data_IF_660945480277
#
_entry.id   IF_660945480277
#
_cell.length_a   1.000
_cell.length_b   1.000
_cell.length_c   1.000
_cell.angle_alpha   90.00
_cell.angle_beta   90.00
_cell.angle_gamma   90.00
#
_symmetry.space_group_name_H-M   'P 1'
#
loop_
_entity.id
_entity.type
_entity.pdbx_description
1 polymer ?
#
# COMPACT_ATOMS: atom_id res chain seq x y z
N UNK A 1 20.85 -10.31 20.18
CA UNK A 1 21.81 -9.75 19.17
C UNK A 1 22.50 -10.95 18.78
N UNK A 2 21.82 -12.07 17.66
CA UNK A 2 22.59 -12.95 16.49
C UNK A 2 23.64 -11.82 15.96
N UNK A 3 24.77 -11.74 15.62
CA UNK A 3 25.64 -11.44 14.96
C UNK A 3 25.20 -11.57 13.53
N UNK A 4 24.49 -12.63 13.18
CA UNK A 4 24.04 -13.47 12.10
C UNK A 4 23.31 -11.95 11.37
N UNK A 5 22.27 -11.60 11.75
CA UNK A 5 21.23 -11.24 10.96
C UNK A 5 21.59 -9.59 10.23
N UNK A 6 22.46 -8.76 11.25
CA UNK A 6 22.95 -7.42 10.86
C UNK A 6 24.01 -7.45 9.36
N UNK A 7 24.50 -8.67 8.86
CA UNK A 7 25.26 -9.10 7.57
C UNK A 7 24.60 -9.25 6.41
N UNK A 8 22.77 -9.37 6.58
CA UNK A 8 22.07 -10.19 5.95
C UNK A 8 21.93 -8.73 4.83
N UNK A 9 21.62 -7.30 5.10
CA UNK A 9 21.18 -6.19 4.70
C UNK A 9 22.72 -5.90 3.40
N UNK A 10 23.90 -6.10 3.32
CA UNK A 10 24.79 -5.62 2.77
C UNK A 10 24.69 -6.32 1.72
N UNK A 11 24.48 -7.89 1.19
CA UNK A 11 24.15 -8.25 0.08
C UNK A 11 22.94 -7.73 -0.97
N UNK A 12 21.98 -7.85 -0.02
CA UNK A 12 20.33 -7.51 -0.63
C UNK A 12 20.22 -6.49 -2.01
N UNK A 13 19.60 -6.97 -2.80
CA UNK A 13 19.48 -6.01 -3.57
C UNK A 13 18.07 -6.27 -3.92
N UNK A 14 17.10 -5.49 -4.85
CA UNK A 14 15.72 -4.52 -5.07
C UNK A 14 14.99 -5.94 -5.15
N UNK A 15 15.37 -6.63 -6.02
CA UNK A 15 14.70 -7.68 -6.12
C UNK A 15 15.33 -9.39 -6.19
N UNK A 16 15.67 -9.43 -4.92
CA UNK A 16 16.35 -10.46 -4.32
C UNK A 16 15.40 -11.71 -3.95
N UNK A 17 14.27 -11.04 -3.59
CA UNK A 17 13.02 -11.90 -3.11
C UNK A 17 12.43 -12.60 -4.52
N UNK A 18 11.89 -12.07 -5.19
CA UNK A 18 11.30 -11.96 -6.63
C UNK A 18 12.84 -13.07 -7.40
N UNK A 19 13.85 -12.74 -7.23
CA UNK A 19 14.57 -14.46 -8.31
C UNK A 19 14.63 -15.25 -7.34
N UNK A 20 14.72 -15.22 -6.03
CA UNK A 20 14.84 -16.74 -5.01
C UNK A 20 12.89 -17.64 -5.66
N UNK A 21 12.33 -16.83 -5.38
CA UNK A 21 11.02 -17.92 -5.83
C UNK A 21 10.93 -17.86 -7.61
N UNK A 22 11.65 -16.91 -8.14
CA UNK A 22 11.95 -17.61 -9.47
C UNK A 22 12.50 -18.98 -9.24
N UNK A 23 14.12 -18.88 -8.86
CA UNK A 23 14.99 -19.83 -8.89
C UNK A 23 14.28 -21.23 -7.94
N UNK A 24 13.52 -21.07 -7.27
CA UNK A 24 12.73 -22.67 -6.58
C UNK A 24 11.89 -22.91 -7.38
N UNK A 25 10.94 -22.19 -8.48
CA UNK A 25 9.54 -22.85 -8.92
C UNK A 25 10.08 -22.63 -10.33
N UNK A 26 11.07 -21.83 -10.69
CA UNK A 26 11.17 -22.08 -12.50
C UNK A 26 12.96 -22.32 -12.46
N UNK A 27 13.43 -23.46 -11.71
CA UNK A 27 14.85 -23.66 -11.79
C UNK A 27 15.58 -23.82 -13.44
N UNK A 28 14.46 -24.68 -14.38
CA UNK A 28 14.93 -24.75 -16.24
C UNK A 28 15.10 -23.15 -16.67
N UNK A 29 14.48 -22.08 -15.86
CA UNK A 29 14.62 -20.94 -16.81
C UNK A 29 15.60 -20.45 -16.45
N UNK A 30 17.01 -20.80 -15.34
CA UNK A 30 18.24 -20.35 -15.80
C UNK A 30 19.25 -21.36 -16.14
N UNK A 31 20.20 -20.59 -16.09
CA UNK A 31 21.21 -21.06 -16.92
C UNK A 31 22.00 -21.72 -16.28
N UNK A 32 23.46 -22.08 -16.54
CA UNK A 32 24.86 -22.52 -15.40
C UNK A 32 25.65 -21.46 -15.08
N UNK A 33 25.51 -20.33 -15.91
CA UNK A 33 26.06 -19.27 -15.46
C UNK A 33 25.32 -18.36 -14.74
N UNK A 34 23.87 -18.30 -14.30
CA UNK A 34 22.80 -18.01 -13.68
C UNK A 34 21.94 -17.22 -14.17
N UNK A 35 22.27 -16.69 -15.91
CA UNK A 35 21.37 -15.72 -16.02
C UNK A 35 20.11 -16.62 -16.57
N UNK A 36 19.03 -15.96 -16.82
CA UNK A 36 17.69 -16.17 -16.62
C UNK A 36 17.16 -16.11 -18.47
N UNK A 37 16.76 -17.31 -18.89
CA UNK A 37 15.97 -17.49 -19.89
C UNK A 37 14.74 -16.88 -20.18
N UNK A 38 13.97 -15.32 -20.29
CA UNK A 38 12.85 -15.33 -20.27
C UNK A 38 11.80 -15.69 -21.75
N UNK A 39 12.60 -16.48 -22.81
CA UNK A 39 11.43 -17.20 -23.69
C UNK A 39 11.45 -18.29 -23.10
N UNK A 40 12.36 -19.15 -22.76
CA UNK A 40 11.56 -20.43 -21.75
C UNK A 40 10.66 -20.23 -20.54
N UNK A 41 10.99 -19.18 -19.80
CA UNK A 41 9.65 -19.01 -19.12
C UNK A 41 8.44 -18.56 -19.66
N UNK A 42 8.74 -18.07 -20.94
CA UNK A 42 7.59 -17.69 -21.53
C UNK A 42 6.57 -18.83 -22.53
N UNK A 43 7.76 -19.86 -22.71
CA UNK A 43 6.82 -21.11 -22.93
C UNK A 43 6.30 -21.62 -22.02
N UNK A 44 6.95 -21.37 -20.73
CA UNK A 44 6.31 -22.25 -19.24
C UNK A 44 4.64 -21.60 -19.16
N UNK A 45 4.49 -20.41 -20.10
CA UNK A 45 2.77 -19.60 -19.34
C UNK A 45 2.09 -19.90 -20.54
N UNK A 46 2.31 -20.16 -22.01
CA UNK A 46 2.05 -19.90 -23.15
C UNK A 46 0.45 -20.43 -23.62
N UNK A 47 0.27 -21.20 -23.20
CA UNK A 47 -0.93 -22.05 -23.19
C UNK A 47 -1.96 -21.23 -22.43
N UNK A 48 -2.09 -20.75 -21.70
CA UNK A 48 -2.92 -20.42 -20.69
C UNK A 48 -3.25 -18.99 -20.14
N UNK A 49 -1.93 -17.86 -20.76
CA UNK A 49 -2.24 -16.63 -20.41
C UNK A 49 -1.66 -15.63 -21.53
N UNK A 50 -2.26 -14.82 -21.70
CA UNK A 50 -2.31 -13.81 -23.18
C UNK A 50 -1.08 -12.76 -22.64
N UNK A 51 0.24 -13.01 -23.38
CA UNK A 51 1.23 -12.21 -23.07
C UNK A 51 1.02 -10.71 -23.62
N UNK A 52 0.68 -9.34 -22.71
CA UNK A 52 0.78 -8.00 -22.99
C UNK A 52 2.56 -7.88 -23.53
N UNK A 53 3.02 -7.09 -24.58
CA UNK A 53 4.50 -7.00 -25.00
C UNK A 53 4.54 -5.45 -24.17
N UNK A 54 3.61 -4.61 -24.49
CA UNK A 54 3.32 -3.02 -24.09
C UNK A 54 2.48 -2.91 -22.74
N UNK A 55 3.00 -2.80 -21.75
CA UNK A 55 2.28 -2.48 -20.20
C UNK A 55 2.36 -1.21 -20.21
N UNK A 56 1.41 -0.20 -19.11
CA UNK A 56 1.86 1.12 -18.40
C UNK A 56 2.32 0.67 -17.05
N UNK A 57 3.49 1.64 -17.25
CA UNK A 57 4.09 1.27 -15.65
C UNK A 57 4.41 2.80 -14.84
N UNK A 58 3.55 3.11 -13.80
CA UNK A 58 4.18 4.12 -12.53
C UNK A 58 6.10 4.12 -12.49
N UNK A 59 6.46 5.04 -13.73
CA UNK A 59 7.54 5.53 -13.03
C UNK A 59 7.68 6.74 -12.49
N UNK A 60 8.61 6.48 -11.23
CA UNK A 60 9.11 7.83 -10.38
C UNK A 60 10.74 8.03 -9.99
N UNK A 61 11.27 8.96 -9.77
CA UNK A 61 12.58 8.81 -9.13
C UNK A 61 12.74 8.31 -7.76
N UNK A 62 13.30 6.74 -7.68
CA UNK A 62 13.24 6.26 -6.34
C UNK A 62 12.39 5.56 -6.44
N UNK A 63 11.46 4.87 -7.32
CA UNK A 63 11.17 3.49 -7.27
C UNK A 63 12.09 2.24 -6.94
N UNK A 64 13.05 2.12 -7.46
CA UNK A 64 13.85 0.95 -6.63
C UNK A 64 14.70 1.12 -5.74
N UNK A 65 14.76 2.51 -4.94
CA UNK A 65 15.06 2.79 -3.93
C UNK A 65 13.99 2.16 -2.87
N UNK A 66 12.91 2.63 -2.76
CA UNK A 66 11.84 2.28 -2.50
C UNK A 66 11.47 0.73 -2.51
N UNK A 67 11.73 0.35 -2.91
CA UNK A 67 11.52 -1.52 -3.20
C UNK A 67 12.62 -1.79 -2.26
N UNK A 68 14.16 -1.56 -2.40
CA UNK A 68 15.11 -1.76 -1.78
C UNK A 68 14.63 -1.68 -0.06
N UNK A 69 14.08 -0.59 0.35
CA UNK A 69 13.90 -0.09 1.63
C UNK A 69 12.64 -1.24 1.98
N UNK A 70 11.74 -1.61 1.24
CA UNK A 70 11.09 -2.82 1.76
C UNK A 70 11.81 -3.50 2.18
N UNK A 71 12.35 -4.36 1.57
CA UNK A 71 13.33 -5.57 1.54
C UNK A 71 14.56 -5.68 2.49
N UNK A 72 14.93 -4.25 3.08
CA UNK A 72 15.70 -4.16 4.23
C UNK A 72 15.29 -4.87 5.66
N UNK A 73 15.93 -5.71 6.08
CA UNK A 73 15.97 -6.32 7.71
C UNK A 73 15.62 -4.45 8.38
N UNK A 74 14.87 -4.60 9.57
CA UNK A 74 14.84 -3.25 10.51
C UNK A 74 16.07 -3.79 11.68
N UNK A 75 16.69 -2.49 12.21
CA UNK A 75 17.95 -2.87 13.01
C UNK A 75 17.02 -2.30 14.44
N UNK A 76 15.76 -2.06 14.50
CA UNK A 76 15.38 -1.62 15.74
C UNK A 76 14.64 -2.23 16.34
N UNK A 77 14.19 -2.84 17.57
CA UNK A 77 13.70 -3.51 17.93
C UNK A 77 12.53 -3.09 18.87
N UNK A 78 11.51 -4.38 19.76
CA UNK A 78 10.56 -3.95 20.46
C UNK A 78 10.44 -3.94 21.71
N UNK A 79 10.14 -3.11 22.46
CA UNK A 79 10.39 -2.91 23.95
C UNK A 79 9.00 -3.09 24.54
N UNK A 80 8.38 -3.85 25.21
CA UNK A 80 7.40 -4.02 25.94
C UNK A 80 7.30 -2.53 27.02
N UNK A 81 5.89 -2.04 27.19
CA UNK A 81 5.98 -1.10 28.32
C UNK A 81 5.33 -2.10 29.54
N UNK A 82 6.43 -2.53 30.73
CA UNK A 82 5.88 -3.42 31.10
C UNK A 82 4.46 -2.49 32.14
N UNK A 83 4.96 -1.38 32.91
CA UNK A 83 4.04 -0.33 33.57
C UNK A 83 3.19 -0.59 33.26
N UNK A 84 2.70 -0.16 31.79
CA UNK A 84 1.16 0.04 30.87
C UNK A 84 0.54 -1.29 30.37
N UNK A 85 1.64 -2.55 30.43
CA UNK A 85 0.97 -3.52 29.59
C UNK A 85 0.52 -5.02 31.06
N UNK A 86 0.71 -4.23 32.20
CA UNK A 86 0.93 -4.88 33.64
C UNK A 86 -0.31 -4.65 34.24
N UNK A 87 -1.14 -3.11 34.13
CA UNK A 87 -2.25 -2.77 34.69
C UNK A 87 -3.77 -4.01 33.91
N UNK A 88 -4.44 -4.17 34.97
CA UNK A 88 -5.36 -4.54 35.32
C UNK A 88 -6.61 -4.63 34.06
N UNK A 89 -6.41 -3.48 33.42
CA UNK A 89 -7.25 -3.53 32.38
C UNK A 89 -6.28 -3.80 31.21
N UNK A 90 -5.79 -4.04 31.11
CA UNK A 90 -4.25 -4.31 29.59
C UNK A 90 -4.03 -5.70 29.95
N UNK A 91 -3.47 -6.30 30.91
CA UNK A 91 -2.72 -7.38 31.00
C UNK A 91 -3.70 -8.90 30.32
N UNK A 92 -4.75 -8.39 29.87
CA UNK A 92 -4.84 -10.00 28.83
C UNK A 92 -5.82 -8.87 27.46
N UNK A 93 -5.11 -8.08 27.55
CA UNK A 93 -5.79 -7.32 26.11
C UNK A 93 -5.18 -8.00 24.83
N UNK A 94 -6.43 -7.81 24.10
CA UNK A 94 -5.67 -8.97 22.62
C UNK A 94 -5.00 -7.25 22.06
N UNK A 95 -5.34 -6.42 22.15
CA UNK A 95 -4.78 -4.97 21.37
C UNK A 95 -3.80 -4.32 21.49
N UNK A 96 -3.06 -4.42 20.72
CA UNK A 96 -1.63 -3.73 20.19
C UNK A 96 -1.21 -2.11 19.36
N UNK A 97 -0.74 -1.81 20.32
CA UNK A 97 -0.21 -0.06 20.41
C UNK A 97 1.19 -0.12 20.18
N UNK A 98 1.67 0.28 18.97
CA UNK A 98 3.62 0.02 18.69
C UNK A 98 3.73 1.79 18.37
N UNK A 99 4.40 2.30 19.32
CA UNK A 99 4.99 3.32 18.91
C UNK A 99 6.63 4.02 18.00
N UNK A 100 6.53 4.10 16.92
CA UNK A 100 8.14 4.55 16.17
C UNK A 100 7.56 4.88 14.83
N UNK A 101 8.74 4.28 14.00
CA UNK A 101 8.33 4.37 13.08
C UNK A 101 7.56 3.43 12.12
N UNK A 102 6.54 3.42 11.26
CA UNK A 102 5.96 2.44 11.04
C UNK A 102 6.23 1.44 9.97
N UNK A 103 7.25 2.05 9.30
CA UNK A 103 8.20 1.28 8.07
C UNK A 103 9.06 0.33 8.98
N UNK A 104 8.94 0.45 10.47
CA UNK A 104 9.89 -0.68 11.38
C UNK A 104 9.32 -1.37 11.80
N UNK A 105 7.87 -0.89 12.44
CA UNK A 105 6.73 -1.71 12.94
C UNK A 105 6.14 -2.86 12.26
N UNK A 106 6.04 -2.33 10.68
CA UNK A 106 5.14 -2.92 9.79
C UNK A 106 6.25 -4.50 9.47
N UNK A 107 7.96 -4.11 9.33
CA UNK A 107 8.71 -5.20 9.05
C UNK A 107 8.74 -6.04 10.71
N UNK A 108 8.26 -5.34 11.65
CA UNK A 108 8.91 -6.23 12.94
C UNK A 108 7.15 -7.41 12.75
N UNK A 109 6.50 -6.76 12.17
CA UNK A 109 5.13 -7.50 12.61
C UNK A 109 4.66 -8.53 11.54
N UNK A 110 5.70 -8.07 10.32
CA UNK A 110 5.58 -9.35 9.39
C UNK A 110 6.01 -10.91 9.62
N UNK A 111 7.03 -10.74 10.31
CA UNK A 111 7.97 -11.84 10.97
C UNK A 111 7.28 -12.81 11.95
N UNK A 112 5.74 -12.06 12.22
CA UNK A 112 4.43 -13.02 12.85
C UNK A 112 3.12 -12.96 12.35
N UNK A 113 2.57 -11.70 11.65
CA UNK A 113 1.64 -11.74 11.11
C UNK A 113 1.23 -11.48 9.67
N UNK A 114 2.53 -12.15 9.06
CA UNK A 114 2.13 -12.36 7.91
C UNK A 114 1.60 -13.23 7.20
N UNK A 115 0.33 -12.50 6.21
CA UNK A 115 -1.07 -13.01 5.60
C UNK A 115 -1.69 -13.39 7.14
N UNK A 116 -2.27 -12.67 7.60
CA UNK A 116 -2.84 -12.84 9.09
C UNK A 116 -3.67 -11.64 9.48
N UNK A 117 -3.55 -10.31 8.69
CA UNK A 117 -4.57 -8.77 8.74
C UNK A 117 -5.80 -9.21 7.82
N UNK A 118 -6.65 -8.92 8.52
CA UNK A 118 -7.92 -9.35 7.55
C UNK A 118 -8.50 -7.66 7.08
N UNK A 119 -8.43 -6.54 7.96
CA UNK A 119 -8.09 -5.17 7.24
C UNK A 119 -7.07 -4.33 8.07
N UNK A 120 -7.09 -3.62 6.73
CA UNK A 120 -6.42 -2.79 7.35
C UNK A 120 -6.83 -0.58 6.93
N UNK A 121 -6.58 0.28 7.91
CA UNK A 121 -6.81 1.67 7.19
C UNK A 121 -5.89 2.31 7.81
N UNK A 122 -6.08 3.21 6.96
CA UNK A 122 -4.47 3.97 7.13
C UNK A 122 -4.78 5.59 6.42
N UNK A 123 -4.89 7.01 7.08
CA UNK A 123 -4.65 7.89 6.86
C UNK A 123 -3.31 8.85 6.99
N UNK A 124 -2.54 8.44 5.68
CA UNK A 124 -1.45 9.01 5.10
C UNK A 124 -1.45 10.42 4.55
N UNK A 125 -0.08 11.44 5.11
CA UNK A 125 -0.15 12.56 5.22
C UNK A 125 -0.73 13.08 3.25
N UNK A 126 -1.11 13.58 3.13
CA UNK A 126 -1.68 14.01 1.83
C UNK A 126 -1.24 14.75 0.65
N UNK A 127 -0.42 15.51 1.35
CA UNK A 127 0.86 16.59 0.37
C UNK A 127 0.17 17.48 0.76
N UNK A 128 -0.25 18.02 0.92
CA UNK A 128 -1.03 19.48 0.68
C UNK A 128 -0.02 20.42 0.47
N UNK A 129 1.05 20.62 0.79
CA UNK A 129 1.62 21.65 0.94
C UNK A 129 1.94 22.31 2.13
N UNK A 130 0.65 22.44 2.75
CA UNK A 130 0.86 22.71 4.24
C UNK A 130 0.33 21.75 5.58
N UNK A 131 0.29 20.60 5.53
CA UNK A 131 0.25 19.27 6.29
C UNK A 131 1.85 19.40 6.96
N UNK A 132 2.73 19.96 6.27
CA UNK A 132 4.21 19.58 6.58
C UNK A 132 4.46 18.62 6.15
N UNK A 133 4.23 17.77 5.29
CA UNK A 133 4.70 16.55 4.84
C UNK A 133 6.14 16.64 4.13
N UNK A 134 7.32 16.03 4.98
CA UNK A 134 9.01 16.26 4.10
C UNK A 134 8.92 14.82 4.51
N UNK A 135 9.73 13.92 3.34
CA UNK A 135 9.87 12.77 3.14
C UNK A 135 11.43 13.00 3.96
N UNK A 136 11.95 12.24 4.81
CA UNK A 136 13.20 12.40 5.27
C UNK A 136 13.09 10.78 5.68
N UNK A 137 14.50 10.26 5.21
CA UNK A 137 14.60 8.98 5.86
C UNK A 137 16.17 9.00 6.61
N UNK A 138 16.07 7.93 7.38
CA UNK A 138 17.43 7.65 8.26
C UNK A 138 18.77 6.92 7.57
N UNK A 139 18.49 6.46 6.24
CA UNK A 139 19.13 5.20 5.88
C UNK A 139 20.82 5.99 5.20
N UNK A 140 21.29 5.50 5.62
CA UNK A 140 23.25 5.69 5.42
C UNK A 140 23.86 5.29 4.17
N UNK A 141 22.93 5.31 2.98
CA UNK A 141 24.10 5.05 2.26
C UNK A 141 24.72 6.08 1.00
N UNK A 142 25.86 5.60 0.84
CA UNK A 142 26.95 6.32 -0.39
C UNK A 142 26.19 6.41 -1.64
N UNK A 143 26.94 6.98 -2.47
CA UNK A 143 26.57 7.41 -3.83
C UNK A 143 26.59 5.76 -4.35
N UNK A 144 28.05 5.32 -3.79
CA UNK A 144 28.53 4.37 -4.77
C UNK A 144 27.86 2.89 -4.50
N UNK A 145 27.23 2.79 -3.12
CA UNK A 145 26.85 1.48 -2.06
C UNK A 145 25.51 1.84 -3.30
N UNK A 146 24.86 2.77 -3.38
CA UNK A 146 23.34 2.78 -3.87
C UNK A 146 23.22 2.69 -5.57
N UNK A 147 24.20 3.34 -5.94
CA UNK A 147 24.41 2.70 -7.69
C UNK A 147 25.13 1.47 -8.00
N UNK A 148 25.40 0.65 -6.98
CA UNK A 148 25.89 -0.56 -6.95
C UNK A 148 24.47 -1.30 -7.07
N UNK A 149 23.85 -1.08 -5.82
CA UNK A 149 22.98 -2.00 -5.22
C UNK A 149 21.44 -1.73 -6.16
N UNK A 150 21.02 -0.96 -6.45
CA UNK A 150 20.12 -0.54 -7.53
C UNK A 150 20.66 -0.53 -9.04
N UNK A 151 21.66 -1.10 -9.64
CA UNK A 151 22.36 -0.63 -10.48
C UNK A 151 22.02 0.42 -11.59
N UNK A 152 22.29 1.25 -10.81
CA UNK A 152 21.54 2.87 -11.75
C UNK A 152 23.04 3.83 -12.18
N UNK A 153 23.43 4.46 -12.41
CA UNK A 153 24.13 5.66 -12.86
C UNK A 153 24.69 5.98 -11.73
N UNK A 154 25.95 6.52 -11.59
CA UNK A 154 25.94 7.56 -9.61
C UNK A 154 25.42 8.95 -9.68
N UNK A 155 24.92 9.36 -10.77
CA UNK A 155 23.93 10.67 -10.78
C UNK A 155 22.85 10.60 -10.56
N UNK A 156 21.65 9.27 -10.52
CA UNK A 156 20.76 8.72 -10.55
C UNK A 156 20.77 8.50 -8.65
N UNK A 157 22.03 7.82 -8.71
CA UNK A 157 21.82 7.60 -7.29
C UNK A 157 22.09 8.76 -6.20
N UNK A 158 22.94 10.01 -6.82
CA UNK A 158 23.25 11.26 -5.86
C UNK A 158 22.09 11.92 -6.70
N UNK A 159 20.97 12.22 -6.95
CA UNK A 159 19.93 12.58 -7.19
C UNK A 159 18.18 11.70 -6.44
N UNK A 160 18.56 10.36 -6.24
CA UNK A 160 17.81 9.73 -5.08
C UNK A 160 17.99 10.25 -3.59
N UNK A 161 19.66 10.48 -3.10
CA UNK A 161 19.84 10.72 -1.76
C UNK A 161 20.11 12.30 -1.59
N UNK A 162 19.76 12.96 -2.70
CA UNK A 162 19.58 14.81 -2.21
C UNK A 162 18.01 14.86 -2.13
N UNK A 163 17.07 14.09 -3.04
CA UNK A 163 15.36 13.67 -2.39
C UNK A 163 15.45 13.88 -1.14
N UNK A 164 16.30 12.63 -0.31
CA UNK A 164 15.97 12.17 0.74
C UNK A 164 16.39 12.82 2.08
N UNK A 165 17.49 13.36 1.97
CA UNK A 165 18.90 13.99 2.88
C UNK A 165 17.78 15.58 2.99
N UNK A 166 17.43 16.21 2.22
CA UNK A 166 17.07 17.51 1.86
C UNK A 166 15.80 18.11 2.39
N UNK A 167 15.24 16.60 2.42
CA UNK A 167 13.59 16.93 2.59
C UNK A 167 12.81 17.55 1.61
N UNK A 168 11.78 16.48 0.72
CA UNK A 168 11.60 17.01 -0.44
C UNK A 168 9.39 16.58 -0.10
N UNK A 169 8.33 17.25 -0.06
CA UNK A 169 7.10 17.36 -0.35
C UNK A 169 6.92 16.93 -2.27
N UNK A 170 7.93 16.42 -3.47
CA UNK A 170 7.29 16.65 -4.41
C UNK A 170 7.04 15.04 -4.45
N UNK A 171 6.00 14.51 -5.57
CA UNK A 171 5.42 13.63 -5.85
C UNK A 171 6.08 12.45 -5.67
N UNK A 172 7.29 12.47 -6.48
CA UNK A 172 8.19 10.87 -6.62
C UNK A 172 8.80 11.30 -5.02
N UNK A 173 8.75 11.94 -3.62
CA UNK A 173 9.29 11.87 -2.33
C UNK A 173 8.29 11.31 -1.56
N UNK A 174 7.09 11.58 -1.97
CA UNK A 174 5.40 11.00 -1.51
C UNK A 174 5.35 9.44 -1.73
N UNK A 175 5.91 8.87 -2.94
CA UNK A 175 5.86 7.82 -3.44
C UNK A 175 6.75 7.13 -3.40
N UNK A 176 7.85 7.26 -3.02
CA UNK A 176 9.34 6.73 -2.33
C UNK A 176 8.54 6.21 -0.65
N UNK A 177 8.36 7.78 -0.35
CA UNK A 177 7.28 7.44 1.16
C UNK A 177 6.17 6.05 1.35
N UNK A 178 5.30 5.92 0.83
CA UNK A 178 4.18 5.52 0.84
C UNK A 178 4.36 3.75 0.17
N UNK A 179 5.25 3.78 -1.06
CA UNK A 179 5.55 2.21 -1.45
C UNK A 179 6.27 1.26 -0.51
N UNK A 180 7.11 1.42 0.15
CA UNK A 180 7.44 0.53 0.87
C UNK A 180 6.35 -0.12 2.35
N UNK A 181 5.53 1.47 2.40
CA UNK A 181 5.00 0.58 3.18
C UNK A 181 3.57 0.23 2.97
N UNK A 182 3.31 0.49 1.62
CA UNK A 182 1.74 -0.46 1.35
C UNK A 182 2.57 -1.92 0.81
N UNK A 183 3.65 -2.16 0.28
CA UNK A 183 4.27 -3.00 -0.22
C UNK A 183 4.26 -4.24 1.24
N UNK A 184 4.71 -3.63 2.41
CA UNK A 184 4.10 -4.48 3.58
C UNK A 184 3.35 -4.59 3.90
N UNK A 185 2.34 -3.82 4.00
CA UNK A 185 0.88 -3.87 4.37
C UNK A 185 0.16 -4.60 3.78
N UNK A 186 0.35 -4.89 2.02
CA UNK A 186 0.23 -5.83 1.12
C UNK A 186 0.37 -7.12 1.94
N UNK A 187 1.59 -7.65 1.87
CA UNK A 187 1.94 -8.38 2.64
C UNK A 187 1.51 -9.46 4.16
N UNK A 188 0.99 -8.13 4.99
CA UNK A 188 0.22 -8.61 6.04
C UNK A 188 -1.07 -8.99 5.89
N UNK A 189 -1.56 -8.74 5.08
CA UNK A 189 -3.38 -9.08 4.52
C UNK A 189 -3.21 -10.76 4.13
N UNK A 190 -4.41 -11.09 4.98
CA UNK A 190 -4.61 -12.61 4.44
C UNK A 190 -5.40 -12.22 2.89
N UNK A 191 -5.38 -13.48 2.40
CA UNK A 191 -5.90 -13.54 0.98
C UNK A 191 -7.12 -12.97 0.98
N UNK A 192 -7.91 -13.03 1.74
CA UNK A 192 -9.40 -12.40 1.73
C UNK A 192 -9.62 -11.04 2.50
N UNK A 193 -8.40 -10.08 2.99
CA UNK A 193 -7.92 -9.57 2.92
C UNK A 193 -8.21 -7.44 2.14
N UNK A 194 -8.61 -6.50 2.96
CA UNK A 194 -9.11 -5.44 2.24
C UNK A 194 -7.70 -4.19 2.94
N UNK A 195 -7.64 -3.53 2.06
CA UNK A 195 -7.38 -2.16 2.52
C UNK A 195 -7.75 -0.87 2.38
N UNK A 196 -8.25 -0.04 3.33
CA UNK A 196 -8.86 1.44 2.71
C UNK A 196 -7.26 2.69 3.19
N UNK A 197 -7.28 2.97 2.21
CA UNK A 197 -6.61 4.29 2.20
C UNK A 197 -7.42 5.50 2.38
N UNK A 198 -7.63 6.58 3.14
CA UNK A 198 -8.46 7.97 2.27
C UNK A 198 -6.77 8.98 2.11
N UNK A 199 -7.33 9.63 0.99
CA UNK A 199 -6.32 10.63 0.53
C UNK A 199 -7.53 11.49 -0.13
N UNK A 200 -6.81 13.25 -0.67
CA UNK A 200 -7.54 14.11 -1.05
C UNK A 200 -6.86 14.22 -2.57
N UNK A 201 -7.51 15.06 -3.55
CA UNK A 201 -7.16 15.24 -4.79
C UNK A 201 -5.41 14.92 -5.02
N UNK A 202 -4.75 15.54 -3.82
CA UNK A 202 -3.07 15.67 -4.23
C UNK A 202 -2.01 14.64 -4.88
N UNK A 203 -3.09 13.53 -4.04
CA UNK A 203 -1.93 12.36 -4.48
C UNK A 203 -2.92 11.12 -4.82
N UNK A 204 -4.36 11.22 -5.39
CA UNK A 204 -5.16 10.20 -5.26
C UNK A 204 -4.82 9.77 -6.20
N UNK A 205 -4.71 10.28 -7.73
CA UNK A 205 -4.00 9.70 -8.71
C UNK A 205 -2.79 8.58 -8.53
N UNK A 206 -1.72 9.28 -8.15
CA UNK A 206 -0.69 8.61 -7.64
C UNK A 206 -0.58 7.63 -6.57
N UNK A 207 -1.30 7.54 -6.05
CA UNK A 207 -1.55 6.75 -4.86
C UNK A 207 -2.71 5.50 -5.45
N UNK A 208 -3.45 5.58 -6.10
CA UNK A 208 -4.06 4.64 -7.30
C UNK A 208 -3.07 3.95 -7.73
N UNK A 209 -2.43 4.55 -9.40
CA UNK A 209 -1.37 3.84 -10.00
C UNK A 209 -0.12 3.29 -8.98
N UNK A 210 0.19 3.67 -8.13
CA UNK A 210 0.83 3.17 -7.12
C UNK A 210 0.61 1.69 -6.22
N UNK A 211 -1.23 1.42 -6.20
CA UNK A 211 -1.69 0.71 -5.52
C UNK A 211 -1.87 -0.67 -6.44
N UNK A 212 -2.20 -0.01 -7.83
CA UNK A 212 -2.24 -0.98 -9.13
C UNK A 212 -0.66 -1.77 -9.05
N UNK A 213 -0.05 -1.26 -9.12
CA UNK A 213 1.31 -1.40 -9.09
C UNK A 213 1.95 -2.32 -8.20
N UNK A 214 1.37 -2.28 -6.83
CA UNK A 214 1.58 -2.80 -5.49
C UNK A 214 0.40 -4.70 -5.93
N UNK A 215 -0.96 -4.17 -5.58
CA UNK A 215 -1.54 -5.11 -5.66
C UNK A 215 -2.36 -5.60 -6.96
N UNK A 216 -1.48 -5.16 -7.81
CA UNK A 216 -2.57 -4.92 -9.17
C UNK A 216 -3.66 -4.68 -9.24
N UNK A 217 -3.71 -4.12 -10.56
CA UNK A 217 -5.27 -3.34 -10.70
C UNK A 217 -6.65 -4.26 -10.69
N UNK A 218 -6.23 -5.59 -10.76
CA UNK A 218 -7.01 -6.61 -10.72
C UNK A 218 -7.95 -6.74 -9.33
N UNK A 219 -7.35 -6.20 -8.57
CA UNK A 219 -7.81 -5.85 -7.06
C UNK A 219 -7.81 -5.12 -6.50
N UNK A 220 -8.23 -3.86 -7.33
CA UNK A 220 -8.87 -2.58 -6.93
C UNK A 220 -10.34 -2.70 -6.97
N UNK A 221 -11.12 -2.70 -5.55
CA UNK A 221 -12.56 -2.85 -5.47
C UNK A 221 -13.21 -1.53 -6.04
N UNK A 222 -12.73 -0.43 -5.38
CA UNK A 222 -13.71 0.72 -5.49
C UNK A 222 -13.36 2.18 -4.61
N UNK A 223 -13.69 3.17 -5.51
CA UNK A 223 -12.85 4.44 -4.83
C UNK A 223 -14.30 4.97 -4.00
N UNK A 224 -14.02 5.29 -2.68
CA UNK A 224 -15.17 5.62 -1.66
C UNK A 224 -15.51 6.95 -1.72
N UNK A 225 -16.38 8.08 -1.99
CA UNK A 225 -16.35 9.82 -2.49
C UNK A 225 -16.58 9.59 -0.91
N UNK A 226 -16.32 10.55 -0.08
CA UNK A 226 -16.81 11.18 1.27
C UNK A 226 -16.61 12.48 0.88
N UNK A 227 -17.96 12.97 1.77
CA UNK A 227 -17.91 14.49 1.67
C UNK A 227 -17.69 15.08 2.79
N UNK A 228 -16.17 16.18 2.70
CA UNK A 228 -15.33 16.69 3.97
C UNK A 228 -16.13 17.66 4.70
N UNK A 229 -17.18 18.04 3.90
CA UNK A 229 -18.19 19.42 4.15
C UNK A 229 -18.19 20.78 3.45
N UNK A 230 -19.49 21.62 3.29
CA UNK A 230 -19.56 22.90 2.42
C UNK A 230 -18.70 23.84 3.16
N UNK A 231 -17.21 24.06 2.87
CA UNK A 231 -16.61 25.86 2.78
C UNK A 231 -17.59 26.43 3.28
N UNK A 232 -17.34 26.79 4.48
CA UNK A 232 -18.74 28.27 4.99
C UNK A 232 -17.52 29.23 4.98
N UNK A 233 -17.88 29.99 3.71
CA UNK A 233 -17.43 31.38 3.09
C UNK A 233 -17.37 31.44 1.90
N UNK A 234 -18.42 32.91 1.80
CA UNK A 234 -18.96 33.40 0.38
C UNK A 234 -17.37 33.89 -0.34
N UNK A 235 -17.09 33.42 -1.71
CA UNK A 235 -16.18 33.58 -2.49
C UNK A 235 -15.32 32.26 -2.16
N UNK A 236 -15.41 31.91 -3.83
CA UNK A 236 -14.59 32.28 -4.75
C UNK A 236 -15.11 31.46 -6.01
N UNK A 237 -14.82 32.58 -7.01
CA UNK A 237 -15.17 32.30 -8.60
C UNK A 237 -14.60 30.71 -9.22
N UNK A 238 -14.79 29.92 -8.73
CA UNK A 238 -14.60 28.32 -9.19
C UNK A 238 -15.49 27.49 -8.66
N UNK A 239 -15.06 26.01 -9.37
CA UNK A 239 -15.21 25.02 -8.48
C UNK A 239 -14.65 24.59 -7.42
N UNK A 240 -15.47 24.20 -6.13
CA UNK A 240 -15.42 23.89 -4.98
C UNK A 240 -14.92 22.61 -4.78
N UNK A 241 -13.83 22.46 -4.08
CA UNK A 241 -13.91 20.24 -3.72
C UNK A 241 -13.97 20.63 -2.50
N UNK A 242 -15.46 19.57 -2.86
CA UNK A 242 -15.59 19.31 -1.31
C UNK A 242 -15.95 17.63 -0.83
N UNK A 243 -14.64 17.14 -1.39
CA UNK A 243 -14.59 16.08 -1.51
C UNK A 243 -13.47 14.92 -1.00
N UNK A 244 -13.01 14.33 -0.62
CA UNK A 244 -11.70 13.32 -0.13
C UNK A 244 -12.35 11.86 -0.95
N UNK A 245 -11.30 11.31 -0.46
CA UNK A 245 -11.65 9.80 -1.40
C UNK A 245 -11.03 8.97 -0.16
N UNK A 246 -11.53 7.68 -0.62
CA UNK A 246 -11.32 6.31 0.15
C UNK A 246 -10.74 5.40 -0.96
N UNK A 247 -9.14 4.71 -1.35
CA UNK A 247 -8.92 3.73 -2.00
C UNK A 247 -9.60 3.01 -1.60
N UNK A 248 -9.78 1.57 -1.93
CA UNK A 248 -10.21 0.12 -1.40
C UNK A 248 -9.65 -0.60 -2.53
N UNK A 249 -8.54 -1.84 -2.17
CA UNK A 249 -8.08 -2.62 -2.86
C UNK A 249 -8.33 -4.31 -1.55
N UNK A 250 -8.43 -4.93 -2.64
CA UNK A 250 -8.41 -6.23 -1.94
C UNK A 250 -6.66 -6.53 -1.91
N UNK A 251 -6.71 -7.85 -1.21
CA UNK A 251 -5.41 -8.79 -1.16
C UNK A 251 -5.19 -9.52 -2.31
N UNK A 252 -6.41 -10.47 -2.69
CA UNK A 252 -7.06 -11.19 -3.68
C UNK A 252 -8.63 -10.30 -3.66
N UNK A 253 -8.87 -10.02 -4.77
CA UNK A 253 -10.47 -9.71 -5.36
C UNK A 253 -11.24 -11.07 -4.95
N UNK A 254 -10.57 -11.87 -5.97
CA UNK A 254 -12.10 -13.06 -6.09
C UNK A 254 -12.03 -13.72 -4.68
N UNK A 255 -10.98 -14.16 -3.53
CA UNK A 255 -10.82 -14.26 -2.32
C UNK A 255 -11.68 -13.34 -1.31
N UNK A 256 -11.62 -12.24 -2.43
CA UNK A 256 -12.48 -11.13 -0.61
C UNK A 256 -13.97 -11.78 -0.34
N UNK A 257 -13.93 -11.47 0.92
CA UNK A 257 -15.39 -11.39 1.82
C UNK A 257 -15.76 -10.02 2.40
N UNK A 258 -16.87 -9.72 1.57
CA UNK A 258 -17.20 -8.33 1.75
C UNK A 258 -18.90 -8.60 2.85
N UNK A 259 -19.20 -8.50 3.87
CA UNK A 259 -20.88 -8.98 4.41
C UNK A 259 -21.09 -7.44 4.47
N UNK A 260 -22.48 -7.36 3.40
CA UNK A 260 -23.03 -6.05 4.18
C UNK A 260 -23.70 -5.97 5.18
N UNK A 261 -24.21 -5.05 5.70
CA UNK A 261 -24.53 -5.01 6.73
C UNK A 261 -26.11 -5.87 7.00
N UNK A 262 -26.65 -6.45 7.98
CA UNK A 262 -28.08 -7.36 7.95
C UNK A 262 -29.09 -5.79 7.67
N UNK A 263 -30.20 -6.35 7.13
CA UNK A 263 -31.52 -5.45 6.04
C UNK A 263 -32.11 -4.75 7.91
N UNK A 264 -31.94 -3.99 8.32
CA UNK A 264 -32.96 -3.80 9.87
C UNK A 264 -34.48 -2.94 8.98
N UNK A 265 -35.29 -3.49 9.97
CA UNK A 265 -37.03 -2.96 9.63
C UNK A 265 -36.70 -1.87 9.00
N UNK A 266 -36.07 -0.59 9.33
CA UNK A 266 -36.15 0.54 8.68
C UNK A 266 -35.46 0.77 7.45
N UNK A 267 -34.84 0.07 7.08
CA UNK A 267 -33.99 -0.45 5.54
C UNK A 267 -34.86 -0.55 5.09
N UNK A 268 -36.08 -1.97 5.37
CA UNK A 268 -36.99 -2.94 4.49
C UNK A 268 -37.98 -1.60 4.18
N UNK A 269 -38.54 -0.45 4.96
CA UNK A 269 -38.88 0.67 4.49
C UNK A 269 -38.76 1.43 3.45
N UNK A 270 -37.23 1.57 3.30
CA UNK A 270 -36.46 2.41 2.55
C UNK A 270 -36.50 1.86 1.21
N UNK A 271 -35.91 0.65 0.92
CA UNK A 271 -36.35 -1.02 -0.14
C UNK A 271 -37.60 -1.34 -0.02
N UNK A 272 -38.52 -0.49 -0.32
CA UNK A 272 -40.05 -0.98 -0.45
C UNK A 272 -40.17 -2.13 -1.83
N UNK A 273 -39.66 -2.31 -3.09
CA UNK A 273 -39.70 -3.12 -3.51
C UNK A 273 -38.53 -4.06 -3.79
N UNK A 274 -39.53 -5.18 -4.70
CA UNK A 274 -38.45 -6.45 -4.83
C UNK A 274 -38.51 -6.67 -6.43
N UNK A 275 -37.22 -7.03 -6.68
CA UNK A 275 -37.11 -7.64 -8.07
C UNK A 275 -37.56 -9.31 -8.08
N UNK A 276 -37.24 -9.64 -9.46
CA UNK A 276 -37.67 -11.29 -9.73
C UNK A 276 -36.62 -12.36 -8.40
N UNK A 277 -35.40 -12.04 -8.33
CA UNK A 277 -34.83 -12.64 -7.63
C UNK A 277 -35.01 -12.81 -6.05
N UNK A 278 -35.95 -12.40 -5.41
CA UNK A 278 -35.95 -11.74 -4.35
C UNK A 278 -35.32 -10.82 -3.40
N UNK A 279 -34.08 -9.95 -4.23
CA UNK A 279 -33.57 -8.62 -3.60
C UNK A 279 -34.52 -7.84 -3.45
N UNK A 280 -34.46 -6.86 -2.80
CA UNK A 280 -34.50 -5.61 -2.12
C UNK A 280 -34.64 -4.20 -3.15
N UNK A 281 -35.57 -3.48 -3.50
CA UNK A 281 -34.32 -2.43 -4.54
C UNK A 281 -35.55 -1.18 -3.76
N UNK A 282 -35.01 0.00 -4.18
CA UNK A 282 -35.62 1.45 -4.24
C UNK A 282 -35.39 2.29 -6.06
N UNK A 283 -36.90 2.76 -6.22
CA UNK A 283 -36.57 3.67 -7.20
C UNK A 283 -36.40 5.36 -6.50
N UNK A 284 -34.75 5.78 -6.99
CA UNK A 284 -34.76 7.23 -7.19
C UNK A 284 -34.53 7.91 -8.22
N UNK A 285 -35.12 9.22 -8.21
CA UNK A 285 -34.88 9.93 -9.24
C UNK A 285 -33.17 10.30 -9.38
N UNK A 286 -32.95 10.54 -10.86
CA UNK A 286 -31.27 11.11 -11.13
C UNK A 286 -31.03 12.33 -10.32
N UNK A 287 -31.98 13.50 -9.39
CA UNK A 287 -31.77 14.32 -8.54
C UNK A 287 -31.07 13.34 -7.33
N UNK A 288 -30.01 13.91 -6.85
CA UNK A 288 -29.48 13.92 -5.72
C UNK A 288 -30.75 14.71 -4.04
N UNK A 289 -31.24 13.90 -4.44
CA UNK A 289 -32.23 14.61 -2.63
C UNK A 289 -31.41 14.24 -1.61
N UNK A 290 -30.74 14.59 -0.30
CA UNK A 290 -29.66 14.14 0.23
C UNK A 290 -31.33 14.61 1.94
N UNK A 291 -31.16 12.90 2.76
CA UNK A 291 -31.84 13.06 3.51
C UNK A 291 -31.04 13.38 4.84
N UNK A 292 -31.44 14.02 5.91
CA UNK A 292 -30.18 14.17 6.95
C UNK A 292 -29.91 12.49 7.36
N UNK A 293 -29.67 11.51 6.90
CA UNK A 293 -29.40 10.20 7.49
C UNK A 293 -27.73 10.19 7.96
N UNK A 294 -27.60 10.02 8.77
CA UNK A 294 -26.51 9.85 9.54
C UNK A 294 -25.77 8.69 9.51
N UNK A 295 -25.36 7.84 8.37
CA UNK A 295 -24.95 6.49 8.52
C UNK A 295 -23.47 6.41 7.64
#
# INVERSE_FOLDING_TARGET
MNRYEINKNDYLKAHEREITVLKEHFPACFDTDGSFDIERFKEYLSDDISMVQEGYELKFLGKNYARLLATLNTDSVIVPNENHNSTEENEESENIYITGDNLDGLKHLLKSYSDKVKCVYIDPPYNTGSDGFVYNDDFNFNVNELSEKLSIYEEQAQRILDLTKRGSASHSAWLMFMYPRLQLARDLLTKDGVIFISIDDNEQANLKLLCDDIFGENNFLTTISRATGTPTGGGFDGLVNEIDYILVYARDLPSLVINGLPMNEEDSKIYNEKDDDGSRYLTRSLRRTGGEDRR
#
